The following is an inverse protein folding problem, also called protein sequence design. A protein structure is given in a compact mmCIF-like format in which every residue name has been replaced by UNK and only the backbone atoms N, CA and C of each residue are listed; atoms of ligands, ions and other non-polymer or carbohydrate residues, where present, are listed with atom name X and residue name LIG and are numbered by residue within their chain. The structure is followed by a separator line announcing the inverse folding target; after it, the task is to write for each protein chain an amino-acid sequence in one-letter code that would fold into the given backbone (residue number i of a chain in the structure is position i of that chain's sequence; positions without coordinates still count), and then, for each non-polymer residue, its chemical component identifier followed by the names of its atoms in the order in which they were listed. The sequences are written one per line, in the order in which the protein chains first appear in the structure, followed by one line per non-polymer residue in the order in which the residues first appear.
data_IF_002334281152
#
_entry.id   IF_002334281152
#
_cell.length_a   1.000
_cell.length_b   1.000
_cell.length_c   1.000
_cell.angle_alpha   90.00
_cell.angle_beta   90.00
_cell.angle_gamma   90.00
#
_symmetry.space_group_name_H-M   'P 1'
#
loop_
_entity.id
_entity.type
_entity.pdbx_description
1 polymer ?
#
# COMPACT_ATOMS: atom_id res chain seq x y z
N UNK A 1 12.55 22.98 26.82
CA UNK A 1 13.20 22.43 25.67
C UNK A 1 13.85 20.95 25.29
N UNK A 2 12.77 20.51 24.13
CA UNK A 2 12.98 19.13 23.82
C UNK A 2 14.26 19.14 23.09
N UNK A 3 15.26 18.69 23.52
CA UNK A 3 16.60 18.31 22.70
C UNK A 3 16.16 16.90 22.17
N UNK A 4 15.36 17.14 20.97
CA UNK A 4 15.36 15.72 19.76
C UNK A 4 17.12 15.76 19.43
N UNK A 5 18.04 15.09 19.80
CA UNK A 5 19.38 14.57 19.28
C UNK A 5 19.10 14.41 17.75
N UNK A 6 19.73 15.03 16.92
CA UNK A 6 19.89 14.80 15.34
C UNK A 6 20.40 13.39 15.11
N UNK A 7 19.61 13.07 14.60
CA UNK A 7 19.90 11.51 13.99
C UNK A 7 20.98 11.99 12.77
N UNK A 8 22.13 10.58 12.87
CA UNK A 8 22.97 10.72 12.19
C UNK A 8 22.49 9.64 10.71
N UNK A 9 23.83 9.94 10.17
CA UNK A 9 23.55 9.50 8.91
C UNK A 9 23.28 8.16 8.48
N UNK A 10 21.96 7.31 9.12
CA UNK A 10 22.30 6.05 9.33
C UNK A 10 20.68 5.71 9.63
N UNK A 11 19.73 6.62 10.05
CA UNK A 11 18.35 6.15 10.30
C UNK A 11 17.64 5.10 9.56
N UNK A 12 17.47 4.10 10.03
CA UNK A 12 16.90 3.10 8.82
C UNK A 12 15.53 3.46 9.79
N UNK A 13 14.23 4.25 8.70
CA UNK A 13 12.98 4.17 8.90
C UNK A 13 12.28 2.56 9.34
N UNK A 14 11.86 2.44 10.78
CA UNK A 14 11.49 1.10 11.25
C UNK A 14 10.22 0.69 10.35
N UNK A 15 10.25 -0.48 9.30
CA UNK A 15 9.24 -0.86 8.83
C UNK A 15 8.48 -1.65 9.94
N UNK A 16 6.70 -1.11 9.10
CA UNK A 16 5.80 -1.17 10.01
C UNK A 16 5.56 -3.28 9.33
N UNK A 17 4.78 -3.82 10.47
CA UNK A 17 4.27 -5.11 9.96
C UNK A 17 2.92 -5.27 9.33
N UNK A 18 2.32 -5.83 8.39
CA UNK A 18 1.83 -6.43 7.09
C UNK A 18 0.30 -5.81 8.50
N UNK A 19 0.76 -7.21 9.67
CA UNK A 19 -0.95 -7.05 10.65
C UNK A 19 -1.03 -5.73 11.42
N UNK A 20 -0.04 -4.82 11.27
CA UNK A 20 -0.26 -3.50 12.05
C UNK A 20 -0.81 -2.34 11.52
N UNK A 21 -1.03 -2.86 10.14
CA UNK A 21 -1.46 -1.99 9.03
C UNK A 21 -3.13 -1.47 9.07
N UNK A 22 -3.59 -0.40 9.39
CA UNK A 22 -5.11 0.21 9.39
C UNK A 22 -5.18 0.64 8.18
N UNK A 23 -6.93 1.04 7.98
CA UNK A 23 -7.31 2.00 7.28
C UNK A 23 -6.99 3.74 7.25
N UNK A 24 -6.60 4.03 6.34
CA UNK A 24 -5.82 5.36 6.52
C UNK A 24 -4.65 6.06 6.60
N UNK A 25 -3.96 4.93 7.43
CA UNK A 25 -2.59 4.78 7.52
C UNK A 25 -1.66 5.89 6.37
N UNK A 26 -1.06 6.35 7.13
CA UNK A 26 0.12 7.37 5.77
C UNK A 26 1.19 7.32 5.84
N UNK A 27 2.17 7.42 5.20
CA UNK A 27 3.56 7.67 5.61
C UNK A 27 4.44 6.06 6.17
N UNK A 28 4.24 5.54 5.65
CA UNK A 28 4.49 3.35 5.79
C UNK A 28 5.08 2.96 4.96
N UNK A 29 6.17 2.62 5.92
CA UNK A 29 7.83 1.79 4.82
C UNK A 29 7.31 0.32 5.30
N UNK A 30 7.54 -0.79 4.31
CA UNK A 30 7.68 -1.86 4.39
C UNK A 30 8.74 -2.88 3.82
N UNK A 31 9.13 -3.76 4.14
CA UNK A 31 9.83 -4.77 3.39
C UNK A 31 8.92 -5.89 3.42
N UNK A 32 9.01 -6.72 2.27
CA UNK A 32 7.83 -7.33 2.03
C UNK A 32 8.61 -8.03 0.55
N UNK A 33 8.03 -9.61 0.78
CA UNK A 33 7.83 -10.26 -1.06
C UNK A 33 6.58 -10.06 -1.41
N UNK A 34 6.97 -10.13 -2.38
CA UNK A 34 5.92 -10.53 -3.51
C UNK A 34 5.26 -11.77 -4.26
N UNK A 35 4.48 -11.69 -3.76
CA UNK A 35 3.66 -13.63 -3.68
C UNK A 35 2.50 -13.63 -5.53
N UNK A 36 2.36 -12.68 -5.69
CA UNK A 36 1.35 -12.83 -6.49
C UNK A 36 1.44 -11.19 -7.37
N UNK A 37 1.33 -11.11 -8.82
CA UNK A 37 1.13 -10.45 -9.96
C UNK A 37 -0.51 -10.38 -10.61
N UNK A 38 -1.40 -9.59 -10.55
CA UNK A 38 -2.67 -9.79 -11.20
C UNK A 38 -2.28 -9.26 -12.37
N UNK A 39 -3.27 -9.14 -13.15
CA UNK A 39 -3.48 -8.69 -15.29
C UNK A 39 -2.93 -7.19 -14.69
N UNK A 40 -1.85 -6.86 -15.72
CA UNK A 40 -1.96 -5.10 -16.54
C UNK A 40 -3.07 -4.05 -17.10
N UNK A 41 -3.51 -3.70 -15.85
CA UNK A 41 -4.71 -2.74 -16.49
C UNK A 41 -4.48 -1.47 -17.09
N UNK A 42 -4.97 -0.61 -18.17
CA UNK A 42 -5.02 0.50 -18.56
C UNK A 42 -6.17 1.43 -18.52
N UNK A 43 -5.85 2.53 -18.12
CA UNK A 43 -6.54 3.52 -17.14
C UNK A 43 -7.56 4.34 -18.47
N UNK A 44 -8.26 5.23 -18.38
CA UNK A 44 -9.13 6.00 -19.40
C UNK A 44 -7.61 7.46 -19.32
N UNK A 45 -6.81 7.32 -18.55
CA UNK A 45 -5.64 7.86 -18.59
C UNK A 45 -4.87 7.85 -19.17
N UNK A 46 -4.10 6.84 -19.82
CA UNK A 46 -3.31 5.72 -20.57
C UNK A 46 -2.47 5.07 -19.11
N UNK A 47 -2.21 5.42 -17.87
CA UNK A 47 -1.82 5.12 -16.91
C UNK A 47 -1.83 3.48 -16.86
N UNK A 48 -0.72 2.67 -16.41
CA UNK A 48 -0.82 1.33 -16.40
C UNK A 48 -1.16 1.26 -14.77
N UNK A 49 -1.74 0.28 -14.45
CA UNK A 49 -2.33 -0.45 -12.68
C UNK A 49 -2.47 -1.80 -13.00
N UNK A 50 -1.60 -2.38 -11.65
CA UNK A 50 -1.86 -3.82 -11.55
C UNK A 50 -2.38 -3.95 -9.96
N UNK A 51 -2.75 -4.90 -9.30
CA UNK A 51 -2.75 -5.40 -8.13
C UNK A 51 -1.56 -6.40 -8.11
N UNK A 52 -0.87 -6.25 -7.40
CA UNK A 52 0.12 -7.12 -6.30
C UNK A 52 -0.25 -7.64 -4.70
N UNK A 53 -0.02 -8.65 -4.86
CA UNK A 53 -0.13 -9.08 -3.46
C UNK A 53 1.28 -9.61 -2.73
N UNK A 54 1.25 -8.83 -1.89
CA UNK A 54 2.80 -9.14 -0.95
C UNK A 54 2.38 -9.39 0.39
N UNK A 55 3.51 -9.59 0.79
CA UNK A 55 3.71 -10.48 2.38
C UNK A 55 4.83 -10.16 3.19
N UNK A 56 4.37 -10.59 4.49
CA UNK A 56 5.56 -11.00 5.20
C UNK A 56 5.47 -11.64 6.38
N UNK A 57 5.98 -11.90 7.34
CA UNK A 57 5.96 -13.55 8.29
C UNK A 57 4.58 -12.78 9.52
N UNK A 58 3.37 -11.37 9.24
CA UNK A 58 2.61 -11.07 9.99
C UNK A 58 1.64 -11.23 9.12
N UNK A 59 2.21 -11.30 7.68
CA UNK A 59 0.34 -11.65 6.85
C UNK A 59 0.77 -10.93 5.52
N UNK A 60 -0.27 -10.79 4.65
CA UNK A 60 -0.83 -10.45 3.15
C UNK A 60 -1.44 -9.55 3.12
N UNK A 61 -1.34 -8.41 1.98
CA UNK A 61 -2.16 -7.40 1.72
C UNK A 61 -1.90 -7.02 -0.15
N UNK A 62 -3.05 -6.63 -0.77
CA UNK A 62 -2.98 -5.84 -2.14
C UNK A 62 -2.11 -4.60 -1.83
N UNK A 63 -1.14 -4.71 -3.33
CA UNK A 63 -0.96 -3.10 -3.46
C UNK A 63 -1.32 -2.79 -4.87
N UNK A 64 -1.54 -1.75 -5.20
CA UNK A 64 -1.79 -0.94 -5.79
C UNK A 64 -0.58 -0.42 -6.77
N UNK A 65 0.28 -1.43 -7.94
CA UNK A 65 1.12 -0.65 -8.49
C UNK A 65 1.13 -0.15 -9.69
N UNK A 66 1.70 0.98 -10.15
CA UNK A 66 1.24 1.75 -11.13
C UNK A 66 2.42 2.27 -12.35
N UNK A 67 2.16 2.30 -13.62
CA UNK A 67 3.34 2.67 -14.75
C UNK A 67 4.76 1.71 -14.75
N UNK A 68 5.54 2.66 -14.57
CA UNK A 68 7.00 1.66 -14.90
C UNK A 68 6.77 0.49 -13.81
N UNK A 69 6.41 0.41 -12.78
CA UNK A 69 6.54 -0.50 -11.46
C UNK A 69 5.61 -1.41 -11.78
N UNK A 70 4.61 -1.17 -12.77
CA UNK A 70 3.64 -2.69 -13.55
C UNK A 70 4.93 -3.70 -13.90
N UNK A 71 5.81 -3.19 -14.94
CA UNK A 71 6.98 -3.90 -15.23
C UNK A 71 7.70 -4.42 -14.23
N UNK A 72 8.64 -3.76 -13.88
CA UNK A 72 9.82 -3.85 -12.75
C UNK A 72 9.33 -4.86 -11.78
N UNK A 73 8.36 -5.30 -11.06
CA UNK A 73 8.08 -6.15 -10.03
C UNK A 73 7.59 -7.40 -10.33
N UNK A 74 8.30 -8.69 -9.80
CA UNK A 74 8.32 -9.84 -9.95
C UNK A 74 7.67 -10.73 -9.05
N UNK A 75 7.14 -11.95 -9.53
CA UNK A 75 7.01 -13.02 -8.16
C UNK A 75 8.14 -12.58 -7.32
N UNK A 76 8.09 -13.02 -5.82
CA UNK A 76 9.20 -13.35 -5.21
C UNK A 76 10.46 -12.44 -4.86
N UNK A 77 10.79 -11.51 -6.03
CA UNK A 77 11.01 -10.45 -5.13
C UNK A 77 10.89 -9.75 -3.63
N UNK A 78 11.84 -9.56 -3.18
CA UNK A 78 11.44 -8.93 -2.19
C UNK A 78 12.24 -7.77 -2.13
N UNK A 79 11.18 -6.97 -1.62
CA UNK A 79 10.99 -5.18 -1.79
C UNK A 79 10.84 -4.33 -0.67
N UNK A 80 11.55 -3.05 -0.94
CA UNK A 80 11.25 -1.95 0.16
C UNK A 80 10.12 -1.03 -0.68
N UNK A 81 9.29 -1.04 0.04
CA UNK A 81 8.46 0.31 -0.24
C UNK A 81 8.76 1.40 0.84
N UNK A 82 8.20 2.44 0.41
CA UNK A 82 8.73 4.06 0.95
C UNK A 82 7.48 4.68 0.76
N UNK A 83 6.92 5.43 1.89
CA UNK A 83 5.42 6.12 1.87
C UNK A 83 4.57 5.52 1.16
N UNK A 84 4.28 4.72 1.84
CA UNK A 84 3.21 3.72 1.32
C UNK A 84 1.56 4.57 2.11
N UNK A 85 0.85 4.17 1.49
CA UNK A 85 -0.80 4.64 1.91
C UNK A 85 -1.96 2.87 2.02
N UNK A 86 -2.42 2.67 3.43
CA UNK A 86 -3.61 1.88 3.05
C UNK A 86 -4.91 3.30 3.05
N UNK A 87 -5.56 2.68 1.67
CA UNK A 87 -6.43 2.63 1.11
C UNK A 87 -7.58 1.95 0.55
N UNK A 88 -8.71 2.24 0.82
CA UNK A 88 -9.62 1.42 0.36
C UNK A 88 -9.87 1.14 -0.59
N UNK A 89 -10.23 0.24 -1.78
CA UNK A 89 -10.74 -0.48 -2.63
C UNK A 89 -11.59 -1.80 -3.14
N UNK A 90 -12.78 -1.50 -3.65
CA UNK A 90 -13.91 -2.56 -4.19
C UNK A 90 -14.11 -2.74 -2.74
N UNK A 91 -14.19 -2.51 -1.28
CA UNK A 91 -14.38 -2.86 0.21
C UNK A 91 -13.20 -4.45 0.38
N UNK A 92 -11.90 -3.39 -0.43
CA UNK A 92 -11.03 -4.51 0.74
C UNK A 92 -9.54 -3.39 1.09
N UNK A 93 -9.07 -3.62 1.72
CA UNK A 93 -7.98 -2.92 2.56
C UNK A 93 -6.65 -3.18 1.16
N UNK A 94 -6.20 -2.03 0.76
CA UNK A 94 -5.29 -2.07 -0.61
C UNK A 94 -4.19 -0.73 -0.76
N UNK A 95 -2.80 -1.34 -0.51
CA UNK A 95 -1.95 -0.51 -0.19
C UNK A 95 -1.74 0.01 -1.54
N UNK A 96 -1.27 1.80 -1.41
CA UNK A 96 -1.04 2.44 -2.66
C UNK A 96 -0.23 3.67 -2.15
N UNK A 97 0.76 3.43 -3.43
CA UNK A 97 2.08 4.13 -3.48
C UNK A 97 1.73 5.57 -2.78
N UNK A 98 2.13 6.51 -2.66
CA UNK A 98 1.93 7.99 -2.07
C UNK A 98 2.91 8.60 -3.32
N UNK A 99 2.96 9.77 -3.62
CA UNK A 99 3.29 10.64 -4.82
C UNK A 99 5.01 10.74 -4.34
N UNK A 100 5.11 10.57 -3.01
CA UNK A 100 6.89 10.54 -3.06
C UNK A 100 7.18 9.42 -2.50
N UNK A 101 6.74 8.18 -2.63
CA UNK A 101 6.63 6.74 -2.48
C UNK A 101 7.75 6.52 -3.64
N UNK A 102 8.02 5.03 -3.21
CA UNK A 102 9.35 4.35 -3.89
C UNK A 102 9.62 2.90 -3.56
N UNK A 103 9.28 2.02 -4.39
CA UNK A 103 9.82 0.70 -4.29
C UNK A 103 11.14 0.48 -5.02
N UNK A 104 12.21 -0.43 -3.96
CA UNK A 104 13.37 -0.78 -4.61
C UNK A 104 13.70 -2.66 -4.33
N UNK A 105 13.93 -3.15 -5.32
CA UNK A 105 14.45 -4.64 -4.52
C UNK A 105 15.87 -4.54 -3.88
N UNK A 106 15.36 -5.36 -2.95
CA UNK A 106 16.75 -5.49 -2.09
C UNK A 106 16.81 -7.10 -2.02
N UNK A 107 16.17 -8.18 -2.87
CA UNK A 107 16.44 -9.40 -2.69
C UNK A 107 15.54 -10.25 -3.45
N UNK A 108 15.70 -11.66 -3.58
CA UNK A 108 14.74 -12.22 -3.61
C UNK A 108 14.54 -14.06 -3.19
N UNK A 109 13.28 -14.83 -3.00
CA UNK A 109 13.24 -16.11 -2.09
C UNK A 109 12.86 -15.61 -0.97
N UNK A 110 14.34 -15.04 -0.07
CA UNK A 110 14.02 -15.08 1.18
C UNK A 110 13.55 -14.64 2.52
N UNK A 111 12.41 -14.56 2.14
CA UNK A 111 11.18 -13.61 3.16
C UNK A 111 9.94 -14.64 3.52
N UNK A 112 9.99 -15.03 5.11
CA UNK A 112 8.95 -16.11 5.27
C UNK A 112 7.69 -15.21 5.11
N UNK A 113 6.81 -15.52 5.05
CA UNK A 113 5.47 -15.64 4.53
C UNK A 113 4.37 -15.82 5.33
N UNK A 114 3.03 -15.21 6.19
CA UNK A 114 2.13 -15.62 6.80
C UNK A 114 0.85 -15.38 5.77
N UNK A 115 0.32 -16.37 4.87
CA UNK A 115 -0.82 -16.30 3.87
C UNK A 115 -2.14 -16.00 5.35
N UNK A 116 -2.43 -16.69 6.38
CA UNK A 116 -3.49 -17.02 6.90
C UNK A 116 -4.13 -15.67 7.31
N UNK A 117 -3.14 -15.11 7.53
CA UNK A 117 -3.49 -13.05 7.66
C UNK A 117 -4.01 -12.63 6.13
N UNK A 118 -5.07 -12.25 5.87
CA UNK A 118 -5.13 -11.75 4.40
C UNK A 118 -6.11 -9.88 4.63
N UNK A 119 -5.04 -9.03 4.79
CA UNK A 119 -5.72 -7.98 5.24
C UNK A 119 -6.74 -7.05 4.00
N UNK A 120 -6.52 -7.87 2.37
CA UNK A 120 -7.44 -7.61 1.68
C UNK A 120 -8.67 -8.72 1.37
N UNK A 121 -8.73 -9.69 2.63
CA UNK A 121 -9.55 -10.18 2.21
C UNK A 121 -11.05 -9.67 2.46
N UNK A 122 -12.15 -10.06 1.63
CA UNK A 122 -13.74 -9.73 1.65
C UNK A 122 -13.70 -9.83 3.73
N UNK A 123 -15.09 -8.55 3.57
CA UNK A 123 -15.24 -8.57 5.10
C UNK A 123 -13.88 -8.61 6.28
N UNK A 124 -12.76 -8.41 5.96
CA UNK A 124 -11.61 -8.23 7.08
C UNK A 124 -12.16 -7.10 7.95
N UNK A 125 -12.66 -6.32 7.33
CA UNK A 125 -13.55 -4.69 7.98
C UNK A 125 -14.95 -5.15 8.28
N UNK A 126 -15.27 -4.74 9.70
CA UNK A 126 -16.71 -4.88 9.58
C UNK A 126 -17.70 -3.75 8.57
N UNK A 127 -18.82 -4.66 8.11
CA UNK A 127 -20.01 -3.77 7.40
C UNK A 127 -20.20 -2.09 7.95
N UNK A 128 -20.08 -1.89 9.06
CA UNK A 128 -20.61 -0.33 9.70
C UNK A 128 -19.02 0.63 9.34
N UNK A 129 -18.12 -0.02 9.70
CA UNK A 129 -16.72 0.39 8.99
C UNK A 129 -16.83 0.73 7.19
N UNK A 130 -17.10 0.32 6.86
CA UNK A 130 -17.34 0.19 5.68
C UNK A 130 -18.34 0.93 4.72
N UNK A 131 -19.79 1.47 6.38
CA UNK A 131 -20.36 2.15 5.51
C UNK A 131 -19.74 3.54 5.78
N UNK A 132 -18.67 4.02 6.99
CA UNK A 132 -18.24 5.10 6.78
C UNK A 132 -16.81 5.64 6.15
N UNK A 133 -16.81 4.28 5.84
CA UNK A 133 -15.30 4.58 4.23
C UNK A 133 -15.88 5.01 3.29
N UNK A 134 -17.65 4.74 2.93
CA UNK A 134 -18.19 4.85 1.66
C UNK A 134 -18.46 6.43 2.02
N UNK A 135 -19.13 7.24 3.09
CA UNK A 135 -19.11 8.01 2.96
C UNK A 135 -18.43 9.25 3.31
N UNK A 136 -17.28 8.56 3.78
CA UNK A 136 -15.85 9.54 3.39
C UNK A 136 -15.32 9.95 2.40
N UNK A 137 -15.14 8.60 1.56
CA UNK A 137 -14.87 8.86 -0.05
C UNK A 137 -16.12 9.64 -0.79
N UNK A 138 -17.21 9.74 -0.79
CA UNK A 138 -18.22 10.55 -1.23
C UNK A 138 -18.23 11.94 -0.78
N UNK A 139 -18.12 12.24 0.38
CA UNK A 139 -17.31 13.60 0.57
C UNK A 139 -16.33 14.36 0.43
N UNK A 140 -14.83 13.49 0.29
CA UNK A 140 -13.85 13.56 -0.66
C UNK A 140 -14.12 14.16 -1.88
N UNK A 141 -14.67 13.43 -2.70
CA UNK A 141 -14.58 13.66 -3.59
C UNK A 141 -15.48 15.11 -4.45
N UNK A 142 -16.48 15.15 -3.37
CA UNK A 142 -17.16 16.40 -3.67
C UNK A 142 -16.65 17.47 -3.54
N UNK A 143 -15.53 17.20 -2.66
CA UNK A 143 -14.52 18.31 -2.09
C UNK A 143 -13.70 18.17 -3.26
N UNK A 144 -13.22 17.91 -4.16
CA UNK A 144 -12.36 17.60 -5.81
C UNK A 144 -13.28 18.65 -6.37
N UNK A 145 -14.46 18.17 -7.11
CA UNK A 145 -15.40 18.22 -8.01
C UNK A 145 -15.67 20.19 -7.62
N UNK A 146 -15.67 20.42 -6.11
CA UNK A 146 -15.67 21.83 -5.91
C UNK A 146 -14.34 22.67 -5.90
N UNK A 147 -13.37 22.07 -6.30
CA UNK A 147 -12.13 23.05 -6.40
C UNK A 147 -11.35 22.61 -7.96
N UNK A 148 -11.91 22.57 -8.65
CA UNK A 148 -11.74 22.02 -10.08
C UNK A 148 -12.38 23.41 -11.18
N UNK A 149 -13.02 24.06 -10.20
CA UNK A 149 -13.18 25.75 -11.42
C UNK A 149 -12.44 26.95 -10.77
N UNK A 150 -11.29 26.91 -12.00
CA UNK A 150 -10.28 28.37 -11.88
C UNK A 150 -9.37 27.82 -13.07
#
# INVERSE_FOLDING_TARGET
MNNGAPNGPGSRDPFTKINELKLNMKNINLHVIVLELGAIRRTMSTNEVRTVTIGDYTGIINMSVWNEYCHLVKPMDVIKIRGAVVTPHKQSLTLSMAKAGDITKVGEYVLAVNDTINLSQEGFLPPDVWAQVQIDEDARKKSYANRGGD
#
